data_IF_239400937551
#
_entry.id   IF_239400937551
#
_cell.length_a   1.000
_cell.length_b   1.000
_cell.length_c   1.000
_cell.angle_alpha   90.00
_cell.angle_beta   90.00
_cell.angle_gamma   90.00
#
_symmetry.space_group_name_H-M   'P 1'
#
loop_
_entity.id
_entity.type
_entity.pdbx_description
1 polymer ?
#
# COMPACT_ATOMS: atom_id res chain seq x y z
N UNK A 1 22.51 -15.50 14.36
CA UNK A 1 22.97 -14.84 13.04
C UNK A 1 22.23 -13.23 13.30
N UNK A 2 22.98 -12.47 13.51
CA UNK A 2 22.48 -10.99 13.74
C UNK A 2 23.07 -10.30 12.34
N UNK A 3 21.90 -10.49 11.23
CA UNK A 3 21.42 -9.80 10.32
C UNK A 3 21.83 -8.40 10.34
N UNK A 4 22.29 -7.19 9.48
CA UNK A 4 22.70 -5.78 9.88
C UNK A 4 21.06 -5.23 9.67
N UNK A 5 20.85 -3.83 10.02
CA UNK A 5 19.63 -3.43 9.95
C UNK A 5 19.34 -3.27 8.48
N UNK A 6 19.79 -2.74 7.76
CA UNK A 6 19.65 -2.62 6.48
C UNK A 6 19.29 -3.67 5.77
N UNK A 7 20.10 -5.22 6.10
CA UNK A 7 19.02 -6.34 5.76
C UNK A 7 17.74 -6.27 5.90
N UNK A 8 17.79 -6.31 7.27
CA UNK A 8 16.59 -6.48 8.18
C UNK A 8 15.42 -5.88 7.15
N UNK A 9 15.63 -4.34 6.98
CA UNK A 9 14.42 -3.57 6.70
C UNK A 9 14.47 -4.55 5.40
N UNK A 10 15.14 -4.64 4.34
CA UNK A 10 15.29 -4.86 2.60
C UNK A 10 14.18 -5.76 2.98
N UNK A 11 14.36 -7.30 3.58
CA UNK A 11 13.86 -8.78 4.03
C UNK A 11 12.50 -8.09 4.21
N UNK A 12 12.21 -7.29 5.02
CA UNK A 12 10.87 -6.98 5.82
C UNK A 12 9.71 -5.94 4.84
N UNK A 13 10.42 -5.36 3.68
CA UNK A 13 9.90 -4.62 2.80
C UNK A 13 9.49 -5.77 1.78
N UNK A 14 10.61 -6.68 1.23
CA UNK A 14 10.54 -7.49 0.19
C UNK A 14 8.97 -8.81 0.76
N UNK A 15 8.98 -8.85 1.77
CA UNK A 15 7.26 -9.91 2.77
C UNK A 15 6.55 -9.01 1.95
N UNK A 16 6.58 -7.64 3.12
CA UNK A 16 5.18 -6.76 2.41
C UNK A 16 4.67 -6.26 0.64
N UNK A 17 5.86 -6.45 0.01
CA UNK A 17 5.85 -6.12 -1.45
C UNK A 17 5.34 -7.81 -1.76
N UNK A 18 5.23 -8.87 -1.45
CA UNK A 18 5.10 -10.25 -1.75
C UNK A 18 3.43 -10.18 -1.28
N UNK A 19 2.85 -9.97 0.24
CA UNK A 19 1.94 -9.48 0.20
C UNK A 19 0.83 -8.55 -0.27
N UNK A 20 1.67 -7.62 -1.36
CA UNK A 20 1.01 -6.51 -2.21
C UNK A 20 0.71 -7.08 -2.95
N UNK A 21 1.23 -8.13 -3.49
CA UNK A 21 1.32 -8.73 -5.27
C UNK A 21 -0.27 -9.61 -4.62
N UNK A 22 -0.52 -10.61 -3.61
CA UNK A 22 -1.71 -11.50 -3.39
C UNK A 22 -2.75 -10.89 -3.52
N UNK A 23 -3.35 -10.53 -4.82
CA UNK A 23 -4.25 -9.97 -5.18
C UNK A 23 -5.81 -11.06 -4.60
N UNK A 24 -6.62 -10.54 -4.16
CA UNK A 24 -8.37 -11.71 -4.29
C UNK A 24 -8.92 -12.07 -5.61
N UNK A 25 -9.14 -13.32 -5.48
CA UNK A 25 -9.60 -14.18 -6.59
C UNK A 25 -10.91 -13.31 -6.79
N UNK A 26 -10.99 -13.34 -8.57
CA UNK A 26 -11.89 -12.71 -9.00
C UNK A 26 -12.39 -10.97 -9.00
N UNK A 27 -11.56 -10.53 -8.35
CA UNK A 27 -11.42 -9.30 -7.65
C UNK A 27 -9.79 -8.24 -8.61
N UNK A 28 -9.71 -8.46 -10.36
CA UNK A 28 -8.82 -7.59 -10.57
C UNK A 28 -8.88 -6.12 -10.28
N UNK A 29 -8.08 -5.32 -9.70
CA UNK A 29 -7.59 -4.25 -9.56
C UNK A 29 -7.65 -3.64 -10.92
N UNK A 30 -8.39 -2.53 -11.26
CA UNK A 30 -7.97 -1.44 -11.97
C UNK A 30 -6.40 -0.98 -11.96
N UNK A 31 -6.33 -0.60 -13.37
CA UNK A 31 -4.24 -0.15 -13.58
C UNK A 31 -4.23 0.96 -12.24
N UNK A 32 -4.74 1.89 -12.52
CA UNK A 32 -4.61 3.06 -11.63
C UNK A 32 -4.58 2.63 -9.69
N UNK A 33 -5.50 1.78 -9.70
CA UNK A 33 -5.51 1.04 -8.17
C UNK A 33 -4.11 0.17 -8.17
N UNK A 34 -3.76 -0.46 -9.12
CA UNK A 34 -2.76 -1.37 -8.67
C UNK A 34 -1.03 -0.23 -8.99
N UNK A 35 -0.87 0.41 -9.54
CA UNK A 35 0.22 1.48 -9.58
C UNK A 35 0.30 2.14 -7.92
N UNK A 36 -0.92 2.83 -7.77
CA UNK A 36 -0.80 3.35 -5.78
C UNK A 36 -0.14 2.45 -5.07
N UNK A 37 -1.43 0.75 -5.23
CA UNK A 37 -0.66 -0.37 -4.17
C UNK A 37 0.83 -0.25 -4.40
N UNK A 38 1.35 -0.31 -5.83
CA UNK A 38 3.14 -0.90 -5.72
C UNK A 38 3.24 0.62 -5.28
N UNK A 39 3.15 1.84 -5.72
CA UNK A 39 3.99 3.00 -4.67
C UNK A 39 4.14 2.82 -3.90
N UNK A 40 2.85 2.55 -2.63
CA UNK A 40 2.73 3.10 -1.62
C UNK A 40 4.20 1.65 -1.04
N UNK A 41 3.92 0.45 -1.66
CA UNK A 41 5.09 -0.34 -1.09
C UNK A 41 6.55 -0.14 -1.42
N UNK A 42 6.64 0.62 -2.51
CA UNK A 42 8.30 0.85 -3.09
C UNK A 42 8.64 1.78 -2.55
N UNK A 43 7.84 2.93 -1.81
CA UNK A 43 8.27 4.03 -0.67
C UNK A 43 7.93 4.33 0.96
N UNK A 44 8.09 3.00 0.72
CA UNK A 44 7.68 2.28 2.31
C UNK A 44 6.80 2.69 3.03
N UNK A 45 5.80 3.49 2.43
CA UNK A 45 4.23 3.31 3.28
C UNK A 45 3.57 2.22 4.01
N UNK A 46 4.30 1.24 3.89
CA UNK A 46 3.80 0.08 4.18
C UNK A 46 4.76 -0.49 5.23
N UNK A 47 6.04 -0.08 5.53
CA UNK A 47 7.14 -0.24 6.39
C UNK A 47 6.48 -0.43 8.20
N UNK A 48 5.27 0.07 8.38
CA UNK A 48 5.19 -0.25 9.64
C UNK A 48 3.65 -0.95 9.72
N UNK A 49 3.38 -1.38 8.63
CA UNK A 49 1.63 -2.43 8.61
C UNK A 49 2.66 -3.46 8.69
N UNK A 50 2.34 -4.74 9.66
CA UNK A 50 1.81 -6.07 9.79
C UNK A 50 1.54 -6.42 8.78
N UNK A 51 2.20 -7.25 8.01
CA UNK A 51 2.27 -8.74 6.76
C UNK A 51 0.97 -8.88 6.19
N UNK A 52 0.35 -9.38 7.54
CA UNK A 52 -1.10 -10.30 7.36
C UNK A 52 -1.92 -9.06 7.35
N UNK A 53 -1.87 -7.74 7.59
CA UNK A 53 -2.81 -6.16 7.24
C UNK A 53 -2.82 -6.10 5.82
N UNK A 54 -1.79 -6.03 5.05
CA UNK A 54 -1.18 -5.66 3.65
C UNK A 54 -2.89 -5.82 2.96
N UNK A 55 -3.15 -6.56 2.89
CA UNK A 55 -4.58 -7.20 2.14
C UNK A 55 -5.43 -5.73 2.45
N UNK A 56 -5.76 -5.70 3.76
CA UNK A 56 -6.85 -5.11 4.04
C UNK A 56 -6.29 -3.24 4.38
N UNK A 57 -5.25 -2.98 4.17
CA UNK A 57 -4.83 -1.67 4.12
C UNK A 57 -5.52 -1.20 2.57
N UNK A 58 -4.41 -2.18 1.74
CA UNK A 58 -4.80 -2.14 0.17
C UNK A 58 -6.23 -1.64 0.24
N UNK A 59 -7.14 -2.44 0.56
CA UNK A 59 -8.60 -2.69 0.49
C UNK A 59 -9.14 -0.62 0.58
N UNK A 60 -8.75 -0.83 1.92
CA UNK A 60 -9.54 0.56 2.37
C UNK A 60 -8.66 1.67 1.87
N UNK A 61 -7.25 1.44 1.52
CA UNK A 61 -6.51 2.57 0.80
C UNK A 61 -7.43 2.86 -0.61
N UNK A 62 -7.92 1.74 -1.54
CA UNK A 62 -8.21 2.12 -2.54
C UNK A 62 -9.77 2.62 -2.31
N UNK A 63 -10.49 2.50 -1.10
CA UNK A 63 -11.83 2.95 -1.33
C UNK A 63 -11.37 4.40 -0.89
N UNK A 64 -10.56 4.55 0.23
CA UNK A 64 -10.44 6.15 0.70
C UNK A 64 -10.19 6.98 -0.88
N UNK A 65 -9.26 6.67 -1.75
CA UNK A 65 -8.74 7.27 -2.91
C UNK A 65 -10.11 7.30 -4.13
N UNK A 66 -10.67 6.55 -3.74
CA UNK A 66 -11.90 5.85 -4.97
C UNK A 66 -13.00 7.28 -4.21
N UNK A 67 -12.87 7.64 -3.53
CA UNK A 67 -14.34 8.72 -2.80
C UNK A 67 -13.51 10.06 -3.75
N UNK A 68 -12.58 10.57 -3.31
CA UNK A 68 -11.85 11.34 -3.89
C UNK A 68 -11.53 11.62 -5.63
N UNK A 69 -11.53 10.48 -6.30
CA UNK A 69 -11.32 9.76 -7.58
C UNK A 69 -10.44 10.66 -8.49
N UNK A 70 -9.68 11.47 -8.21
CA UNK A 70 -9.07 12.54 -8.86
C UNK A 70 -7.83 11.71 -9.28
N UNK A 71 -7.03 11.62 -8.23
CA UNK A 71 -5.76 11.04 -8.62
C UNK A 71 -5.76 9.80 -9.18
N UNK A 72 -7.21 8.69 -9.37
CA UNK A 72 -7.12 7.76 -10.60
C UNK A 72 -7.52 7.87 -11.82
N UNK A 73 -8.39 8.83 -11.73
CA UNK A 73 -8.92 9.54 -12.49
C UNK A 73 -7.38 9.73 -13.66
N UNK A 74 -6.36 11.03 -13.18
CA UNK A 74 -5.51 11.44 -13.44
C UNK A 74 -4.02 10.35 -13.84
N UNK A 75 -4.05 9.49 -13.80
CA UNK A 75 -3.25 8.17 -13.60
C UNK A 75 -3.47 7.69 -14.94
N UNK A 76 -5.20 6.84 -14.69
CA UNK A 76 -5.86 6.58 -15.76
C UNK A 76 -5.53 7.29 -17.27
N UNK A 77 -5.99 8.43 -17.45
CA UNK A 77 -5.66 9.25 -18.33
C UNK A 77 -4.33 9.61 -18.66
N UNK A 78 -3.68 9.98 -18.04
CA UNK A 78 -1.70 10.69 -18.57
C UNK A 78 -1.23 9.30 -18.72
N UNK A 79 -1.08 8.17 -17.70
CA UNK A 79 -0.35 7.26 -17.55
C UNK A 79 0.83 7.86 -17.42
N UNK A 80 1.27 8.21 -16.28
CA UNK A 80 2.33 8.85 -16.31
C UNK A 80 2.06 9.30 -14.52
N UNK A 81 3.10 9.16 -13.87
CA UNK A 81 2.99 10.04 -12.16
C UNK A 81 3.80 11.13 -12.35
N UNK A 82 3.32 12.60 -12.86
CA UNK A 82 4.15 13.33 -12.76
C UNK A 82 4.22 14.17 -11.34
N UNK A 83 5.53 14.91 -10.94
CA UNK A 83 5.83 15.35 -9.62
C UNK A 83 4.59 15.92 -8.73
N UNK A 84 3.70 16.54 -9.45
CA UNK A 84 2.81 17.28 -8.76
C UNK A 84 1.43 16.27 -8.61
N UNK A 85 1.27 14.85 -9.34
CA UNK A 85 0.13 13.57 -9.09
C UNK A 85 1.33 12.92 -7.99
N UNK A 86 2.42 12.87 -7.92
CA UNK A 86 3.47 11.86 -6.90
C UNK A 86 2.77 13.00 -5.79
N UNK A 87 3.27 14.01 -5.71
CA UNK A 87 3.26 14.96 -4.40
C UNK A 87 1.84 14.69 -3.33
N UNK A 88 0.58 14.93 -4.66
CA UNK A 88 -0.93 14.58 -3.90
C UNK A 88 -1.16 13.57 -3.60
N UNK A 89 -0.59 11.83 -4.21
CA UNK A 89 -0.40 10.62 -3.60
C UNK A 89 0.23 10.68 -2.65
N UNK A 90 1.63 11.23 -2.20
CA UNK A 90 2.24 10.58 -1.20
C UNK A 90 1.19 11.07 0.05
N UNK A 91 0.73 12.62 -0.31
CA UNK A 91 0.09 13.42 1.16
C UNK A 91 -1.18 12.46 1.36
N UNK A 92 -1.47 12.17 0.37
CA UNK A 92 -3.20 11.57 0.56
C UNK A 92 -2.72 9.94 0.89
N UNK A 93 -1.69 9.19 1.30
CA UNK A 93 -0.52 8.29 1.81
C UNK A 93 -0.45 8.47 2.66
N UNK A 94 0.27 9.53 3.28
CA UNK A 94 0.96 9.72 4.44
C UNK A 94 -0.54 9.56 5.50
N UNK A 95 -1.31 10.56 4.81
CA UNK A 95 -2.52 11.24 5.74
C UNK A 95 -3.37 9.47 6.12
N UNK A 96 -3.55 8.72 5.16
CA UNK A 96 -4.23 7.58 5.03
C UNK A 96 -3.32 6.51 6.38
N UNK A 97 -2.01 6.07 5.97
CA UNK A 97 -1.20 5.33 6.70
C UNK A 97 -1.44 5.81 8.29
N UNK A 98 -1.06 7.44 8.58
CA UNK A 98 -1.57 7.38 10.09
C UNK A 98 -2.58 7.33 10.69
N UNK A 99 -3.68 7.35 9.80
CA UNK A 99 -4.90 7.09 10.08
C UNK A 99 -5.28 5.48 10.00
N UNK A 100 -4.41 5.17 9.67
CA UNK A 100 -5.03 3.60 9.54
C UNK A 100 -4.47 2.52 11.26
N UNK A 101 -6.00 2.27 11.56
CA UNK A 101 -5.73 1.66 12.64
C UNK A 101 -5.53 -0.15 12.47
N UNK A 102 -4.05 -0.31 13.06
CA UNK A 102 -3.35 -1.41 13.16
C UNK A 102 -4.04 -2.13 14.09
N UNK A 103 -4.63 -3.12 13.58
CA UNK A 103 -5.20 -4.28 14.81
C UNK A 103 -4.79 -5.05 15.19
N UNK A 104 -4.12 -5.42 16.19
CA UNK A 104 -3.08 -7.24 17.01
C UNK A 104 -3.91 -7.77 16.98
N UNK A 105 -3.64 -8.93 15.95
CA UNK A 105 -4.19 -10.37 15.59
C UNK A 105 -4.17 -10.98 17.16
N UNK A 106 -4.94 -10.75 18.02
CA UNK A 106 -5.30 -11.37 18.95
C UNK A 106 -5.61 -12.82 18.66
N UNK A 107 -4.39 -13.30 18.86
CA UNK A 107 -4.03 -14.89 18.51
C UNK A 107 -4.92 -15.58 18.83
N UNK A 108 -5.87 -16.44 17.83
CA UNK A 108 -7.15 -16.95 18.57
C UNK A 108 -5.98 -18.81 18.64
N UNK A 109 -5.57 -19.01 19.81
CA UNK A 109 -5.23 -20.23 20.48
C UNK A 109 -6.33 -21.18 20.63
N UNK A 110 -6.75 -21.61 19.50
CA UNK A 110 -7.74 -22.54 19.52
C UNK A 110 -6.33 -24.13 19.42
#
# INVERSE_FOLDING_TARGET
SELDPATQKTLARGERMVATLNQPQYKPWPHAEQVVALYAGINGFLDEIPTPQISRFHDELREHLRTEGAIYTEIDETKDLSDELSAKLEAELKKFTQGFDIREETGLIA
#
